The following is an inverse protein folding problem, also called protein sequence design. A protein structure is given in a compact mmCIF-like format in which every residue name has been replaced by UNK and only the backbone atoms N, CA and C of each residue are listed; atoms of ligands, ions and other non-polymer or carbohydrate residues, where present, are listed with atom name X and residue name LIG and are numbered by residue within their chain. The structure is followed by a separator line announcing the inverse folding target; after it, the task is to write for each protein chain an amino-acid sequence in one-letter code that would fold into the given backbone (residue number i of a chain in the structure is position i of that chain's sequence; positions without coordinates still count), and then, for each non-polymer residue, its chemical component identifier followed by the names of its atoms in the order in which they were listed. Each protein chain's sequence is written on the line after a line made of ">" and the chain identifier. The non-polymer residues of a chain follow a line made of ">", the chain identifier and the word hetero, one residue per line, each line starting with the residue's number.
data_IF_772809594550
#
_entry.id   IF_772809594550
#
_cell.length_a   1.000
_cell.length_b   1.000
_cell.length_c   1.000
_cell.angle_alpha   90.00
_cell.angle_beta   90.00
_cell.angle_gamma   90.00
#
_symmetry.space_group_name_H-M   'P 1'
#
loop_
_entity.id
_entity.type
_entity.pdbx_description
1 polymer ?
#
# COMPACT_ATOMS: atom_id res chain seq x y z
N UNK A 1 -0.93 -13.89 11.98
CA UNK A 1 -1.03 -14.85 10.33
C UNK A 1 -1.29 -13.92 9.43
N UNK A 2 -0.83 -13.92 8.05
CA UNK A 2 -0.86 -12.91 6.89
C UNK A 2 -2.26 -13.43 6.23
N UNK A 3 -3.15 -12.90 6.26
CA UNK A 3 -4.53 -13.26 5.59
C UNK A 3 -4.87 -12.85 3.85
N UNK A 4 -4.57 -14.14 3.36
CA UNK A 4 -4.61 -13.89 1.54
C UNK A 4 -6.16 -13.42 1.08
N UNK A 5 -7.05 -13.68 1.45
CA UNK A 5 -7.91 -12.83 0.77
C UNK A 5 -8.12 -11.25 1.00
N UNK A 6 -7.52 -11.12 2.69
CA UNK A 6 -7.40 -9.59 2.69
C UNK A 6 -6.00 -8.89 2.23
N UNK A 7 -4.78 -9.27 1.75
CA UNK A 7 -3.82 -8.91 0.78
C UNK A 7 -4.49 -8.63 -0.60
N UNK A 8 -5.57 -10.06 -1.19
CA UNK A 8 -5.88 -9.75 -2.69
C UNK A 8 -6.63 -8.79 -2.69
N UNK A 9 -7.33 -8.60 -1.86
CA UNK A 9 -8.64 -7.19 -1.79
C UNK A 9 -7.64 -5.97 -1.53
N UNK A 10 -6.75 -5.67 -0.56
CA UNK A 10 -6.12 -4.40 -0.75
C UNK A 10 -4.89 -4.28 -1.43
N UNK A 11 -4.65 -5.32 -2.34
CA UNK A 11 -4.06 -5.21 -3.92
C UNK A 11 -4.85 -4.47 -5.04
N UNK A 12 -5.78 -5.42 -5.11
CA UNK A 12 -7.00 -5.02 -6.14
C UNK A 12 -7.52 -3.37 -5.92
N UNK A 13 -8.04 -3.11 -4.70
CA UNK A 13 -8.52 -1.16 -4.23
C UNK A 13 -7.04 -0.96 -4.48
N UNK A 14 -6.05 -0.84 -3.91
CA UNK A 14 -4.66 -0.32 -4.45
C UNK A 14 -4.87 0.54 -5.73
N UNK A 15 -5.07 -0.71 -6.42
CA UNK A 15 -4.33 -0.79 -8.22
C UNK A 15 -5.25 0.20 -8.89
N UNK A 16 -7.14 0.17 -8.27
CA UNK A 16 -7.90 1.01 -8.73
C UNK A 16 -7.75 2.39 -8.44
N UNK A 17 -6.92 2.69 -7.61
CA UNK A 17 -6.79 4.22 -6.89
C UNK A 17 -5.97 4.77 -8.18
N UNK A 18 -6.19 5.66 -8.75
CA UNK A 18 -5.15 6.27 -9.60
C UNK A 18 -4.55 7.19 -8.97
N UNK A 19 -2.78 6.52 -9.65
CA UNK A 19 -1.71 7.51 -8.71
C UNK A 19 -0.82 7.71 -9.93
N UNK A 20 -0.55 7.82 -10.92
CA UNK A 20 0.14 8.26 -12.15
C UNK A 20 0.91 9.68 -11.63
N UNK A 21 2.22 9.43 -11.71
CA UNK A 21 4.03 10.34 -10.93
C UNK A 21 3.42 11.58 -11.40
N UNK A 22 3.48 12.01 -10.37
CA UNK A 22 3.29 13.42 -9.55
C UNK A 22 1.29 13.71 -9.30
N UNK A 23 0.64 13.18 -9.72
CA UNK A 23 -0.75 12.93 -9.42
C UNK A 23 -0.97 11.71 -8.23
N UNK A 24 -0.51 11.60 -6.80
CA UNK A 24 -0.63 10.81 -6.25
C UNK A 24 -1.50 10.94 -4.55
N UNK A 25 -2.10 12.15 -4.93
CA UNK A 25 -3.02 12.70 -3.68
C UNK A 25 -3.53 11.44 -3.42
N UNK A 26 -4.74 11.12 -4.10
CA UNK A 26 -5.56 10.20 -3.63
C UNK A 26 -5.45 8.93 -3.28
N UNK A 27 -4.16 8.44 -3.62
CA UNK A 27 -3.09 7.11 -2.79
C UNK A 27 -2.37 7.32 -1.54
N UNK A 28 -1.98 8.81 -1.50
CA UNK A 28 -1.82 9.47 -0.37
C UNK A 28 -2.50 9.36 0.64
N UNK A 29 -3.66 10.35 0.54
CA UNK A 29 -4.99 10.01 1.29
C UNK A 29 -5.41 8.97 2.09
N UNK A 30 -5.44 8.09 0.67
CA UNK A 30 -6.08 6.80 1.14
C UNK A 30 -4.82 5.71 2.31
N UNK A 31 -3.77 5.67 2.22
CA UNK A 31 -2.76 5.34 2.51
C UNK A 31 -2.49 6.13 4.18
N UNK A 32 -2.46 7.44 4.19
CA UNK A 32 -2.40 8.07 5.80
C UNK A 32 -3.90 7.32 6.68
N UNK A 33 -4.81 7.53 6.40
CA UNK A 33 -6.29 7.09 6.91
C UNK A 33 -5.84 5.72 7.27
N UNK A 34 -5.35 4.54 6.61
CA UNK A 34 -4.83 3.36 6.20
C UNK A 34 -4.21 3.08 7.83
N UNK A 35 -2.90 3.53 7.61
CA UNK A 35 -1.99 3.76 8.79
C UNK A 35 -2.42 4.55 10.06
N UNK A 36 -2.77 5.97 9.38
CA UNK A 36 -3.70 6.30 10.97
C UNK A 36 -4.56 5.41 11.92
N UNK A 37 -5.30 4.51 11.45
CA UNK A 37 -6.27 3.32 11.87
C UNK A 37 -5.15 2.45 12.38
N UNK A 38 -4.10 2.15 12.21
CA UNK A 38 -3.41 1.03 12.73
C UNK A 38 -2.09 2.12 13.91
N UNK A 39 -2.37 3.04 14.00
CA UNK A 39 -2.01 4.04 15.33
C UNK A 39 -0.60 4.90 14.86
N UNK A 40 -0.04 4.71 13.74
CA UNK A 40 0.82 5.16 13.22
C UNK A 40 0.76 6.68 13.63
N UNK A 41 1.82 7.68 13.92
CA UNK A 41 1.72 9.13 13.44
C UNK A 41 2.04 9.51 11.90
N UNK A 42 1.52 9.71 11.14
CA UNK A 42 1.55 9.92 10.02
C UNK A 42 1.58 11.59 9.35
N UNK A 43 2.78 11.66 8.50
CA UNK A 43 3.12 12.71 7.77
C UNK A 43 3.62 13.40 6.48
N UNK A 44 3.14 13.75 5.83
CA UNK A 44 3.60 14.30 4.42
C UNK A 44 5.16 14.97 4.41
N UNK A 45 5.73 15.41 3.62
CA UNK A 45 6.77 15.67 3.30
C UNK A 45 6.45 16.92 2.13
N UNK A 46 7.47 17.53 1.83
CA UNK A 46 7.28 18.79 0.64
C UNK A 46 6.88 17.83 -0.76
N UNK A 47 7.56 16.65 -0.65
CA UNK A 47 7.67 16.14 -1.89
C UNK A 47 6.34 14.68 -2.32
N UNK A 48 5.36 14.73 -0.93
CA UNK A 48 4.43 14.27 -1.24
C UNK A 48 4.53 12.54 -0.28
N UNK A 49 5.72 12.57 0.04
CA UNK A 49 5.65 11.02 0.58
C UNK A 49 4.74 10.92 1.67
N UNK A 50 4.34 9.89 1.74
CA UNK A 50 3.42 9.27 2.88
C UNK A 50 4.68 8.84 4.07
N UNK A 51 4.99 9.26 5.45
CA UNK A 51 5.75 8.77 5.99
C UNK A 51 4.92 8.64 7.70
N UNK A 52 4.97 7.65 7.89
CA UNK A 52 4.49 6.80 9.41
C UNK A 52 5.06 6.05 10.13
N UNK A 53 5.23 6.41 11.66
CA UNK A 53 6.32 6.03 12.20
C UNK A 53 5.29 6.24 13.57
N UNK A 54 6.52 5.20 14.71
CA UNK A 54 5.98 5.12 15.88
C UNK A 54 7.27 5.40 16.87
N UNK A 55 6.88 5.83 18.56
CA UNK A 55 7.83 6.11 18.63
C UNK A 55 9.04 4.40 18.91
N UNK A 56 10.17 4.61 19.53
CA UNK A 56 10.61 3.81 19.95
C UNK A 56 12.15 3.79 19.54
N UNK A 57 13.12 2.94 19.98
CA UNK A 57 14.43 3.19 19.72
C UNK A 57 14.65 1.86 18.50
N UNK A 58 15.79 2.30 17.58
CA UNK A 58 16.10 1.34 16.75
C UNK A 58 14.99 0.68 15.50
N UNK A 59 14.58 1.50 15.01
CA UNK A 59 13.39 1.28 14.54
C UNK A 59 13.48 1.20 12.65
N UNK A 60 12.96 -0.28 12.28
CA UNK A 60 13.02 -0.80 10.70
C UNK A 60 12.47 0.03 9.76
N UNK A 61 12.78 -0.10 8.84
CA UNK A 61 12.24 1.36 7.48
C UNK A 61 11.62 0.26 6.61
N UNK A 62 10.61 0.45 6.47
CA UNK A 62 9.51 -0.51 5.58
C UNK A 62 9.15 0.27 4.11
N UNK A 63 9.70 0.56 2.86
CA UNK A 63 9.60 1.32 1.75
C UNK A 63 9.11 0.87 0.71
N UNK A 64 8.13 1.50 0.04
CA UNK A 64 7.46 1.32 -1.89
C UNK A 64 7.05 2.46 -2.21
N UNK A 65 7.29 2.50 -3.54
CA UNK A 65 6.44 3.94 -4.12
C UNK A 65 5.50 3.76 -4.15
N UNK A 66 4.13 4.88 -4.47
CA UNK A 66 2.95 4.37 -4.71
C UNK A 66 2.37 5.00 -6.04
N UNK A 67 3.07 6.19 -6.60
CA UNK A 67 3.53 5.98 -8.25
C UNK A 67 3.27 5.35 -9.04
N UNK A 68 2.61 4.84 -10.07
CA UNK A 68 2.32 3.88 -11.61
C UNK A 68 2.34 4.77 -12.71
N UNK A 69 3.58 4.23 -13.39
CA UNK A 69 3.50 4.69 -14.85
C UNK A 69 2.03 5.04 -15.65
N UNK A 70 2.38 5.55 -16.90
CA UNK A 70 1.19 5.25 -17.67
C UNK A 70 1.45 4.29 -19.05
N UNK A 71 0.35 4.06 -18.99
CA UNK A 71 -0.71 3.55 -19.30
C UNK A 71 -1.93 3.64 -17.71
N UNK A 72 -2.09 3.90 -16.58
CA UNK A 72 -2.24 3.49 -15.19
C UNK A 72 -3.24 4.29 -14.89
N UNK A 73 -4.56 4.70 -15.49
CA UNK A 73 -5.92 5.17 -14.79
C UNK A 73 -6.81 4.34 -15.40
N UNK A 74 -7.46 4.36 -14.45
CA UNK A 74 -9.01 3.47 -14.40
C UNK A 74 -8.75 1.53 -14.53
N UNK A 75 -7.70 1.39 -13.64
CA UNK A 75 -7.23 0.25 -13.99
C UNK A 75 -8.22 -1.03 -13.67
N UNK A 76 -8.71 -1.72 -13.89
CA UNK A 76 -9.59 -3.01 -13.75
C UNK A 76 -8.81 -4.07 -13.54
N UNK A 77 -8.18 -4.68 -11.95
CA UNK A 77 -7.30 -5.85 -11.95
C UNK A 77 -8.96 -6.75 -12.27
N UNK A 78 -8.19 -8.01 -12.50
CA UNK A 78 -8.89 -9.48 -13.33
C UNK A 78 -8.41 -10.62 -12.85
N UNK A 79 -8.85 -11.02 -11.51
CA UNK A 79 -8.25 -12.35 -10.89
C UNK A 79 -8.64 -13.53 -11.72
N UNK A 80 -7.81 -14.55 -11.80
CA UNK A 80 -8.01 -15.22 -12.58
C UNK A 80 -7.18 -16.69 -11.83
N UNK A 81 -7.40 -17.44 -10.67
CA UNK A 81 -6.99 -18.19 -9.67
C UNK A 81 -5.87 -17.50 -9.15
N UNK A 82 -4.57 -17.88 -9.12
CA UNK A 82 -3.50 -17.93 -8.71
C UNK A 82 -2.97 -16.33 -9.66
N UNK A 83 -3.06 -15.72 -10.39
CA UNK A 83 -2.72 -14.69 -11.43
C UNK A 83 -4.00 -13.73 -11.46
N UNK A 84 -3.23 -12.42 -10.87
CA UNK A 84 -4.44 -11.34 -10.77
C UNK A 84 -3.34 -10.10 -12.22
N UNK A 85 -4.29 -9.99 -13.51
CA UNK A 85 -3.88 -9.07 -14.44
C UNK A 85 -4.36 -7.79 -14.77
N UNK A 86 -4.33 -6.86 -15.10
CA UNK A 86 -5.52 -5.71 -15.96
C UNK A 86 -6.42 -6.24 -16.68
N UNK A 87 -6.94 -5.46 -17.19
CA UNK A 87 -7.91 -5.90 -18.28
C UNK A 87 -7.42 -6.17 -19.96
N UNK A 88 -5.93 -6.01 -20.27
CA UNK A 88 -4.94 -5.30 -21.13
C UNK A 88 -5.25 -3.83 -21.88
N UNK A 89 -6.03 -2.71 -21.17
CA UNK A 89 -6.00 -1.76 -21.39
C UNK A 89 -5.14 -0.81 -20.90
N UNK A 90 -4.30 -1.42 -19.64
CA UNK A 90 -3.75 -0.46 -18.35
C UNK A 90 -2.65 -1.19 -18.47
N UNK A 91 -1.80 -0.55 -17.39
CA UNK A 91 -0.39 -1.26 -16.62
C UNK A 91 -1.09 -2.28 -15.46
N UNK A 92 -1.37 -3.28 -14.78
CA UNK A 92 -1.80 -3.57 -13.89
C UNK A 92 -1.26 -2.43 -12.35
N UNK A 93 -0.24 -2.35 -12.63
CA UNK A 93 0.18 -0.99 -11.55
C UNK A 93 1.03 -2.16 -10.20
N UNK A 94 1.49 -3.18 -10.29
CA UNK A 94 1.89 -4.12 -9.07
C UNK A 94 3.29 -3.51 -8.63
N UNK A 95 3.83 -2.78 -9.67
CA UNK A 95 5.19 -1.90 -9.38
C UNK A 95 4.69 -0.51 -8.91
N UNK A 96 4.86 -0.43 -7.92
CA UNK A 96 5.23 -1.34 -6.82
C UNK A 96 3.66 -1.71 -5.54
N UNK A 97 2.47 -1.13 -6.33
CA UNK A 97 1.51 -1.34 -5.18
C UNK A 97 1.30 -2.61 -4.61
N UNK A 98 2.05 -3.76 -5.41
CA UNK A 98 2.13 -4.89 -4.42
C UNK A 98 2.96 -5.59 -3.04
N UNK A 99 4.08 -4.16 -3.33
CA UNK A 99 5.29 -4.00 -2.27
C UNK A 99 4.18 -2.98 -1.33
N UNK A 100 3.19 -1.85 -1.16
CA UNK A 100 2.30 -0.95 -0.60
C UNK A 100 1.76 -2.48 0.28
N UNK A 101 0.75 -3.44 -0.30
CA UNK A 101 -0.13 -3.78 -0.36
C UNK A 101 0.53 -4.93 0.68
N UNK A 102 1.87 -5.59 0.57
CA UNK A 102 2.59 -6.42 1.18
C UNK A 102 2.95 -6.11 2.78
N UNK A 103 3.25 -4.62 2.99
CA UNK A 103 3.27 -3.67 3.74
C UNK A 103 2.51 -3.31 5.04
N UNK A 104 0.97 -3.31 4.16
CA UNK A 104 -0.64 -2.93 4.75
C UNK A 104 -0.51 -4.21 5.76
N UNK A 105 -0.64 -5.25 5.11
CA UNK A 105 -0.92 -6.73 5.57
C UNK A 105 -0.02 -7.55 6.62
N UNK A 106 1.29 -7.08 6.17
CA UNK A 106 2.38 -7.28 6.77
C UNK A 106 2.29 -6.54 8.73
N UNK A 107 1.62 -5.00 8.39
CA UNK A 107 1.04 -3.99 9.66
C UNK A 107 -0.06 -4.68 10.35
N UNK A 108 -0.82 -5.13 9.66
CA UNK A 108 -2.60 -5.61 10.38
C UNK A 108 -2.48 -6.79 10.88
N UNK A 109 -1.41 -7.78 10.01
CA UNK A 109 -1.46 -9.00 10.81
C UNK A 109 -0.89 -8.77 12.49
N UNK A 110 0.18 -8.11 12.52
CA UNK A 110 1.19 -8.13 13.78
C UNK A 110 0.65 -7.25 14.33
N UNK A 111 -0.13 -6.51 14.23
CA UNK A 111 -0.93 -5.40 15.12
C UNK A 111 -2.08 -6.40 15.97
N UNK A 112 -2.94 -6.83 14.80
CA UNK A 112 -3.75 -8.57 14.79
C UNK A 112 -3.33 -9.32 16.09
N UNK A 113 -2.21 -9.60 15.98
CA UNK A 113 -1.73 -11.11 16.53
C UNK A 113 -1.53 -10.65 18.40
N UNK A 114 -1.01 -8.95 18.25
CA UNK A 114 -0.45 -8.39 19.06
C UNK A 114 1.11 -9.10 19.74
N UNK A 115 1.61 -9.30 19.20
CA UNK A 115 3.06 -9.42 18.71
C UNK A 115 4.03 -8.27 19.23
N UNK A 116 4.94 -8.63 20.03
CA UNK A 116 6.40 -7.53 20.24
C UNK A 116 6.81 -7.65 18.94
N UNK A 117 7.50 -6.38 18.18
CA UNK A 117 8.06 -5.93 17.22
C UNK A 117 8.77 -4.55 17.71
N UNK A 118 9.68 -4.72 17.16
CA UNK A 118 10.40 -3.36 16.34
C UNK A 118 9.61 -2.38 16.30
N UNK A 119 9.94 -0.96 16.25
CA UNK A 119 9.08 0.27 15.94
C UNK A 119 9.55 0.60 14.44
N UNK A 120 8.25 1.23 13.95
CA UNK A 120 8.53 1.22 12.22
C UNK A 120 8.63 3.02 12.30
#
# INVERSE_FOLDING_TARGET
>A
MIEKERLVASFCELVQIDSPSDEEEDMARHLTQRLDRLGFTVVRDDHGNVIASEEGLDPLLLSAHMDTVEPGRGITPIINGDLITSDGTTILGGDCKAGVAAIMEGLESVAESGTSRRPL
#
